data_IF_164786648264
#
_entry.id   IF_164786648264
#
_cell.length_a   1.000
_cell.length_b   1.000
_cell.length_c   1.000
_cell.angle_alpha   90.00
_cell.angle_beta   90.00
_cell.angle_gamma   90.00
#
_symmetry.space_group_name_H-M   'P 1'
#
loop_
_entity.id
_entity.type
_entity.pdbx_description
1 polymer ?
#
# COMPACT_ATOMS: atom_id res chain seq x y z
N UNK A 1 5.16 16.42 53.54
CA UNK A 1 4.61 15.30 53.68
C UNK A 1 5.30 14.22 54.39
N UNK A 2 4.15 13.31 55.01
CA UNK A 2 4.48 12.20 55.96
C UNK A 2 5.38 11.26 54.82
N UNK A 3 6.43 10.20 55.27
CA UNK A 3 7.00 9.09 54.40
C UNK A 3 5.65 8.40 54.05
N UNK A 4 4.52 7.97 54.42
CA UNK A 4 3.55 7.06 53.86
C UNK A 4 2.80 8.08 52.34
N UNK A 5 2.41 9.70 52.75
CA UNK A 5 2.29 10.15 51.33
C UNK A 5 3.30 10.01 50.81
N UNK A 6 4.07 10.21 50.87
CA UNK A 6 5.01 10.13 49.75
C UNK A 6 5.42 8.50 49.08
N UNK A 7 5.15 7.52 49.93
CA UNK A 7 4.47 5.92 49.19
C UNK A 7 4.12 5.79 48.61
N UNK A 8 2.76 6.05 48.84
CA UNK A 8 1.53 6.10 48.19
C UNK A 8 1.38 6.69 47.07
N UNK A 9 2.04 8.31 46.96
CA UNK A 9 2.45 9.09 45.55
C UNK A 9 3.32 8.27 44.48
N UNK A 10 4.19 7.46 45.37
CA UNK A 10 4.66 7.05 44.02
C UNK A 10 4.22 5.80 43.89
N UNK A 11 3.59 5.14 45.10
CA UNK A 11 2.33 3.84 44.11
C UNK A 11 1.70 3.77 42.99
N UNK A 12 0.79 4.86 42.81
CA UNK A 12 -0.08 5.77 42.00
C UNK A 12 0.74 6.17 40.73
N UNK A 13 1.49 6.72 40.58
CA UNK A 13 2.53 7.09 39.67
C UNK A 13 3.57 5.99 38.78
N UNK A 14 3.39 4.75 39.77
CA UNK A 14 4.21 3.61 39.45
C UNK A 14 2.80 2.75 38.23
N UNK A 15 1.64 2.33 38.89
CA UNK A 15 0.34 2.18 38.75
C UNK A 15 -0.14 2.91 36.94
N UNK A 16 0.20 4.19 37.33
CA UNK A 16 -0.45 4.84 36.08
C UNK A 16 1.04 4.77 34.98
N UNK A 17 1.91 4.50 34.82
CA UNK A 17 2.94 4.02 34.00
C UNK A 17 2.21 2.70 33.67
N UNK A 18 2.40 1.87 34.20
CA UNK A 18 2.05 0.42 34.02
C UNK A 18 0.86 0.80 32.86
N UNK A 19 -0.34 0.78 33.50
CA UNK A 19 -2.00 1.55 32.70
C UNK A 19 -1.26 2.14 31.25
N UNK A 20 -0.49 3.15 31.46
CA UNK A 20 0.18 3.72 29.88
C UNK A 20 1.03 2.77 29.26
N UNK A 21 1.65 1.92 29.58
CA UNK A 21 2.41 0.61 28.88
C UNK A 21 1.56 0.02 28.05
N UNK A 22 0.23 -0.80 28.97
CA UNK A 22 -0.52 -1.55 28.74
C UNK A 22 -1.83 -0.70 27.55
N UNK A 23 -2.04 0.32 27.70
CA UNK A 23 -2.54 1.42 26.33
C UNK A 23 -1.42 1.70 25.34
N UNK A 24 -0.31 1.56 25.48
CA UNK A 24 0.64 1.48 24.44
C UNK A 24 0.64 0.55 23.88
N UNK A 25 0.88 -0.72 24.49
CA UNK A 25 0.68 -2.05 23.88
C UNK A 25 -0.89 -2.52 23.31
N UNK A 26 -1.45 -1.83 23.82
CA UNK A 26 -3.04 -1.92 23.05
C UNK A 26 -3.10 -1.15 21.54
N UNK A 27 -2.61 0.15 21.90
CA UNK A 27 -2.62 0.43 20.69
C UNK A 27 -1.90 0.00 19.12
N UNK A 28 -0.31 -0.18 19.94
CA UNK A 28 0.39 -1.11 18.99
C UNK A 28 -0.25 -2.22 18.95
N UNK A 29 -0.28 -3.20 19.32
CA UNK A 29 -1.07 -4.25 18.78
C UNK A 29 -2.36 -3.99 17.53
N UNK A 30 -3.44 -2.88 17.91
CA UNK A 30 -4.30 -2.19 17.20
C UNK A 30 -3.80 -1.77 15.70
N UNK A 31 -2.85 -1.27 15.60
CA UNK A 31 -1.87 -0.54 14.69
C UNK A 31 -1.41 -2.06 14.35
N UNK A 32 -0.82 -2.64 14.33
CA UNK A 32 -0.71 -4.15 13.75
C UNK A 32 -1.77 -5.26 13.04
N UNK A 33 -2.98 -5.10 14.00
CA UNK A 33 -4.37 -5.95 13.39
C UNK A 33 -4.90 -4.76 12.34
N UNK A 34 -4.63 -3.55 12.34
CA UNK A 34 -5.04 -2.81 11.09
C UNK A 34 -4.39 -2.54 10.03
N UNK A 35 -2.79 -2.66 9.99
CA UNK A 35 -1.79 -3.22 9.02
C UNK A 35 -2.74 -4.47 8.77
N UNK A 36 -2.06 -5.29 9.46
CA UNK A 36 -2.39 -6.79 8.68
C UNK A 36 -3.85 -7.27 7.83
N UNK A 37 -5.32 -6.37 8.06
CA UNK A 37 -6.50 -6.06 7.75
C UNK A 37 -6.08 -5.54 6.10
N UNK A 38 -5.34 -4.49 6.23
CA UNK A 38 -5.10 -3.46 5.37
C UNK A 38 -4.28 -3.99 3.89
N UNK A 39 -3.34 -4.79 4.60
CA UNK A 39 -2.90 -5.83 3.51
C UNK A 39 -3.49 -7.39 3.40
N UNK A 40 -4.07 -7.63 3.66
CA UNK A 40 -4.82 -8.73 3.33
C UNK A 40 -6.23 -8.07 2.27
N UNK A 41 -6.63 -6.50 2.60
CA UNK A 41 -7.61 -6.33 1.88
C UNK A 41 -6.60 -6.09 0.36
N UNK A 42 -5.63 -5.48 0.33
CA UNK A 42 -5.21 -5.12 -1.24
C UNK A 42 -4.41 -6.44 -1.86
N UNK A 43 -3.87 -7.72 -1.23
CA UNK A 43 -3.94 -8.95 -1.55
C UNK A 43 -4.96 -9.72 -2.28
N UNK A 44 -6.17 -9.33 -1.89
CA UNK A 44 -7.31 -9.27 -2.57
C UNK A 44 -7.41 -8.92 -3.76
N UNK A 45 -7.68 -7.33 -3.37
CA UNK A 45 -7.95 -6.46 -4.79
C UNK A 45 -6.41 -6.56 -5.73
N UNK A 46 -5.77 -7.23 -5.49
CA UNK A 46 -4.35 -7.02 -6.53
C UNK A 46 -4.86 -8.61 -7.31
N UNK A 47 -5.42 -10.00 -6.46
CA UNK A 47 -5.97 -10.97 -7.15
C UNK A 47 -6.94 -10.54 -7.70
N UNK A 48 -8.05 -9.92 -7.76
CA UNK A 48 -9.08 -9.39 -8.36
C UNK A 48 -8.80 -8.76 -9.90
N UNK A 49 -7.71 -7.74 -9.77
CA UNK A 49 -7.12 -7.21 -11.08
C UNK A 49 -6.46 -8.18 -11.43
N UNK A 50 -5.60 -8.78 -10.63
CA UNK A 50 -4.64 -9.89 -12.21
C UNK A 50 -5.71 -10.85 -12.63
N UNK A 51 -6.74 -11.26 -11.33
CA UNK A 51 -7.74 -11.99 -12.27
C UNK A 51 -8.53 -11.41 -13.57
N UNK A 52 -8.70 -10.15 -13.59
CA UNK A 52 -9.45 -9.35 -14.52
C UNK A 52 -8.60 -9.50 -16.15
N UNK A 53 -7.55 -8.75 -15.55
CA UNK A 53 -6.42 -7.88 -16.61
C UNK A 53 -5.04 -9.11 -17.16
N UNK A 54 -5.30 -10.24 -16.09
CA UNK A 54 -3.79 -11.21 -16.57
C UNK A 54 -4.08 -11.55 -17.73
N UNK A 55 -5.48 -11.86 -18.99
CA UNK A 55 -5.41 -12.33 -20.04
C UNK A 55 -5.29 -10.92 -21.05
N UNK A 56 -5.82 -10.05 -20.51
CA UNK A 56 -5.59 -8.73 -21.77
C UNK A 56 -4.52 -7.63 -21.51
N UNK A 57 -3.42 -7.88 -20.67
CA UNK A 57 -2.21 -7.27 -20.33
C UNK A 57 -1.26 -8.02 -21.08
N UNK A 58 -0.38 -7.46 -22.09
CA UNK A 58 0.76 -8.30 -22.37
C UNK A 58 2.26 -7.35 -22.04
N UNK A 59 2.04 -6.18 -21.77
CA UNK A 59 3.13 -5.45 -21.70
C UNK A 59 3.26 -5.00 -20.28
N UNK A 60 2.77 -4.85 -19.53
CA UNK A 60 2.50 -4.67 -18.19
C UNK A 60 2.57 -5.97 -17.24
N UNK A 61 3.87 -5.82 -16.60
CA UNK A 61 4.28 -7.35 -15.65
C UNK A 61 3.34 -7.04 -14.30
N UNK A 62 2.34 -7.63 -14.15
CA UNK A 62 1.44 -7.88 -12.60
C UNK A 62 2.60 -8.76 -11.79
N UNK A 63 3.94 -8.93 -12.13
CA UNK A 63 4.83 -9.74 -10.88
C UNK A 63 5.47 -8.77 -10.97
N UNK A 64 6.19 -7.77 -11.37
CA UNK A 64 6.30 -6.20 -11.22
C UNK A 64 5.41 -5.30 -10.09
N UNK A 65 4.28 -5.53 -10.83
CA UNK A 65 3.77 -4.57 -10.03
C UNK A 65 3.13 -5.20 -8.50
N UNK A 66 3.23 -6.69 -8.45
CA UNK A 66 3.38 -6.99 -7.00
C UNK A 66 4.36 -6.45 -6.34
N UNK A 67 5.56 -7.11 -6.69
CA UNK A 67 6.52 -6.71 -5.80
C UNK A 67 6.81 -4.91 -5.45
N UNK A 68 6.18 -4.03 -6.56
CA UNK A 68 6.31 -2.91 -5.86
C UNK A 68 5.34 -2.60 -5.00
N UNK A 69 4.34 -3.42 -4.96
CA UNK A 69 2.85 -3.22 -4.33
C UNK A 69 3.86 -3.75 -2.79
N UNK A 70 4.71 -4.54 -2.31
CA UNK A 70 5.23 -5.51 -1.24
C UNK A 70 5.71 -3.73 -1.03
N UNK A 71 6.83 -3.69 -1.81
CA UNK A 71 7.93 -2.47 -1.72
C UNK A 71 7.42 -1.43 -0.81
N UNK A 72 6.18 -1.20 -1.54
CA UNK A 72 5.04 -0.17 -0.71
C UNK A 72 4.99 -0.28 0.82
N UNK A 73 4.45 -1.22 0.97
CA UNK A 73 4.50 -1.73 2.28
C UNK A 73 5.50 -1.73 3.38
N UNK A 74 6.29 -2.22 2.85
CA UNK A 74 7.54 -2.50 3.82
C UNK A 74 8.34 -0.83 3.63
N UNK A 75 7.35 -0.06 3.02
CA UNK A 75 8.00 1.15 2.91
C UNK A 75 7.55 1.67 4.49
N UNK A 76 9.03 2.62 5.44
CA UNK A 76 8.74 2.92 6.60
C UNK A 76 7.90 4.12 7.27
N UNK A 77 7.30 4.70 6.01
CA UNK A 77 6.30 6.14 6.13
C UNK A 77 5.03 5.47 5.08
N UNK A 78 4.45 4.34 5.37
CA UNK A 78 3.41 3.68 4.26
C UNK A 78 2.28 4.41 5.02
N UNK A 79 1.21 5.12 4.26
CA UNK A 79 0.15 5.48 3.99
C UNK A 79 -0.95 4.39 3.35
N UNK A 80 -1.93 4.41 4.11
CA UNK A 80 -2.81 3.56 3.75
C UNK A 80 -3.71 4.30 2.44
N UNK A 81 -3.45 4.41 1.21
CA UNK A 81 -3.84 4.22 -0.41
C UNK A 81 -4.60 3.44 -1.09
N UNK A 82 -5.89 3.73 -1.53
CA UNK A 82 -6.68 2.86 -2.15
C UNK A 82 -6.16 2.02 -3.40
N UNK A 83 -5.97 0.88 -3.58
CA UNK A 83 -5.53 0.34 -5.10
C UNK A 83 -5.40 0.94 -6.19
N UNK A 84 -6.65 1.09 -6.67
CA UNK A 84 -6.54 2.21 -7.39
C UNK A 84 -5.63 3.32 -7.36
N UNK A 85 -5.57 4.12 -6.57
CA UNK A 85 -4.35 5.31 -6.30
C UNK A 85 -2.94 4.00 -6.56
N UNK A 86 -2.42 2.88 -5.38
CA UNK A 86 -1.34 2.46 -6.34
C UNK A 86 -1.23 1.88 -7.76
N UNK A 87 -2.00 1.61 -8.42
CA UNK A 87 -2.12 1.09 -9.64
C UNK A 87 -1.31 2.49 -10.48
N UNK A 88 -2.20 3.97 -10.53
CA UNK A 88 -1.95 4.50 -11.22
C UNK A 88 -0.50 5.19 -10.69
N UNK A 89 -0.03 5.21 -9.52
CA UNK A 89 1.12 5.60 -9.00
C UNK A 89 2.47 4.60 -9.36
N UNK A 90 1.96 3.50 -9.77
CA UNK A 90 3.13 2.15 -10.93
C UNK A 90 3.16 2.88 -11.98
N UNK A 91 1.62 2.99 -12.73
CA UNK A 91 1.66 3.50 -14.19
C UNK A 91 2.24 5.25 -14.30
N UNK A 92 1.93 6.40 -13.97
CA UNK A 92 2.18 7.21 -13.99
C UNK A 92 3.57 7.60 -13.17
N UNK A 93 4.16 6.94 -12.32
CA UNK A 93 5.49 7.28 -11.82
C UNK A 93 6.18 6.48 -12.67
N UNK A 94 6.56 6.22 -13.63
CA UNK A 94 7.59 5.59 -14.60
C UNK A 94 7.57 4.29 -13.98
N UNK A 95 7.49 3.63 -13.16
CA UNK A 95 7.90 2.31 -12.62
C UNK A 95 7.45 0.97 -13.06
N UNK A 96 6.30 1.69 -14.29
CA UNK A 96 5.77 0.11 -15.06
C UNK A 96 6.78 0.54 -16.08
N UNK A 97 6.99 1.71 -16.66
CA UNK A 97 7.78 1.52 -18.17
C UNK A 97 9.38 1.20 -17.64
N UNK A 98 9.94 1.96 -16.43
CA UNK A 98 11.35 0.84 -15.65
C UNK A 98 11.32 -0.13 -16.22
N UNK A 99 10.45 -1.30 -15.67
CA UNK A 99 10.07 -2.71 -15.47
C UNK A 99 10.03 -3.34 -16.81
N UNK A 100 9.55 -2.42 -17.91
CA UNK A 100 8.66 -2.72 -19.04
C UNK A 100 10.37 -3.33 -19.88
N UNK A 101 11.33 -1.97 -19.88
CA UNK A 101 11.99 -1.24 -20.74
C UNK A 101 13.17 -2.49 -20.57
N UNK A 102 13.95 -2.20 -19.07
CA UNK A 102 14.57 -3.57 -18.49
C UNK A 102 14.17 -4.61 -19.21
N UNK A 103 13.15 -5.27 -19.18
CA UNK A 103 13.21 -6.50 -19.92
C UNK A 103 12.96 -6.77 -21.37
N UNK A 104 12.92 -5.36 -21.93
CA UNK A 104 12.58 -5.37 -23.74
C UNK A 104 13.87 -4.21 -23.51
N UNK A 105 15.25 -4.69 -23.68
CA UNK A 105 16.06 -3.28 -23.93
C UNK A 105 16.45 -3.05 -25.30
N UNK A 106 16.09 -3.68 -26.47
CA UNK A 106 16.04 -4.04 -27.97
C UNK A 106 14.39 -3.47 -28.53
N UNK A 107 13.32 -2.89 -27.79
CA UNK A 107 12.10 -2.74 -28.20
C UNK A 107 12.01 -2.17 -29.21
N UNK A 108 10.88 -2.14 -30.36
CA UNK A 108 10.65 -1.07 -31.14
C UNK A 108 9.89 -0.37 -30.53
N UNK A 109 9.50 1.10 -31.60
CA UNK A 109 8.44 2.05 -31.47
C UNK A 109 7.08 1.45 -31.71
N UNK A 110 6.85 0.35 -32.50
CA UNK A 110 5.45 -0.44 -32.10
C UNK A 110 5.00 -0.94 -30.64
N UNK A 111 5.81 -1.51 -30.12
CA UNK A 111 5.99 -2.14 -28.65
C UNK A 111 5.84 -1.01 -27.63
N UNK A 112 6.57 -0.18 -27.68
CA UNK A 112 6.26 1.15 -27.09
C UNK A 112 5.18 1.96 -27.11
N UNK A 113 4.52 1.73 -28.13
CA UNK A 113 3.56 2.32 -28.82
C UNK A 113 2.25 1.09 -28.12
N UNK A 114 2.47 -0.08 -28.20
CA UNK A 114 1.48 -1.27 -27.55
C UNK A 114 1.65 -1.31 -25.81
N UNK A 115 2.84 -0.89 -25.69
CA UNK A 115 2.61 -0.21 -23.96
C UNK A 115 1.84 1.10 -23.81
N UNK A 116 2.38 1.95 -24.01
CA UNK A 116 1.58 3.27 -23.57
C UNK A 116 -0.10 2.83 -23.60
N UNK A 117 -0.45 2.39 -24.78
CA UNK A 117 -1.86 2.03 -25.27
C UNK A 117 -2.50 0.96 -23.92
N UNK A 118 -1.75 -0.15 -23.70
CA UNK A 118 -1.99 -0.29 -21.96
C UNK A 118 -1.95 0.35 -20.91
N UNK A 119 -1.25 1.13 -20.45
CA UNK A 119 -0.96 1.59 -19.52
C UNK A 119 -2.35 2.87 -19.56
N UNK A 120 -2.43 3.35 -20.65
CA UNK A 120 -4.05 4.48 -21.17
C UNK A 120 -5.02 3.92 -20.64
N UNK A 121 -5.57 2.40 -20.92
CA UNK A 121 -6.85 1.66 -20.79
C UNK A 121 -6.65 1.36 -18.96
N UNK A 122 -5.66 1.11 -18.46
CA UNK A 122 -5.26 0.83 -17.21
C UNK A 122 -5.62 1.93 -16.04
N UNK A 123 -5.15 3.28 -16.71
CA UNK A 123 -5.18 4.79 -16.12
C UNK A 123 -6.50 5.05 -16.01
N UNK A 124 -7.37 5.11 -17.25
CA UNK A 124 -8.80 5.61 -17.45
C UNK A 124 -9.48 4.65 -16.25
N UNK A 125 -9.23 3.31 -16.32
CA UNK A 125 -9.94 2.12 -15.87
C UNK A 125 -10.15 2.22 -14.27
N UNK A 126 -9.33 2.81 -13.98
CA UNK A 126 -8.56 3.59 -12.19
C UNK A 126 -8.51 4.93 -12.15
N UNK A 127 -9.13 5.23 -12.51
CA UNK A 127 -9.58 7.07 -12.57
C UNK A 127 -10.97 7.03 -12.67
N UNK A 128 -11.06 6.43 -13.34
CA UNK A 128 -13.34 6.27 -13.64
C UNK A 128 -13.40 5.62 -11.58
N UNK A 129 -13.00 4.65 -11.53
CA UNK A 129 -13.33 3.95 -10.40
C UNK A 129 -13.15 5.09 -9.42
N UNK A 130 -11.71 5.66 -8.83
CA UNK A 130 -11.47 6.75 -8.37
C UNK A 130 -12.79 7.73 -8.11
N UNK A 131 -13.17 8.05 -9.27
CA UNK A 131 -14.05 9.75 -9.70
C UNK A 131 -15.45 8.74 -9.07
N UNK A 132 -15.51 7.63 -9.23
CA UNK A 132 -17.22 7.03 -9.21
C UNK A 132 -16.95 7.19 -7.49
N UNK A 133 -16.22 6.60 -6.71
CA UNK A 133 -15.86 6.54 -5.80
C UNK A 133 -16.45 8.30 -4.83
N UNK A 134 -15.70 9.36 -5.33
CA UNK A 134 -16.06 10.65 -4.81
C UNK A 134 -14.54 11.00 -4.40
N UNK A 135 -13.83 10.62 -4.50
CA UNK A 135 -12.60 10.96 -4.62
C UNK A 135 -11.37 11.51 -4.66
N UNK A 136 -11.49 11.74 -6.36
CA UNK A 136 -11.11 12.48 -6.91
C UNK A 136 -12.02 13.76 -8.00
#
# INVERSE_FOLDING_TARGET
MSFSEALKFAEGAERARDLAWVRKCEEEDRAIEEYNDFCNHLENEFKEFKAKYENQLKCISLEEFHDYLVDRYEAKDFNFELFESLVLDYIEGAKAWEDWEKKNPDYTDEQEEEFYVECEKIRDEMAAILYKNNLI
#
